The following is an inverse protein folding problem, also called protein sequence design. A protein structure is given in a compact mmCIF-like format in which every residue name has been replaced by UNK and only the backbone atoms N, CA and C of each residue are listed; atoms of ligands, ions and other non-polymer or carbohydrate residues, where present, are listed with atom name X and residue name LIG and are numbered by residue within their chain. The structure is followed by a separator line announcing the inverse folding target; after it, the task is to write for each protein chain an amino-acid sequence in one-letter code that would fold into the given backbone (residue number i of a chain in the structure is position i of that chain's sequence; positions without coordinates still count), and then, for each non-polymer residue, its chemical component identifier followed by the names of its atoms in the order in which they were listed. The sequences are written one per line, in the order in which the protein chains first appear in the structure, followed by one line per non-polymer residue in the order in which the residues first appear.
data_IF_884669947662
#
_entry.id   IF_884669947662
#
_cell.length_a   1.000
_cell.length_b   1.000
_cell.length_c   1.000
_cell.angle_alpha   90.00
_cell.angle_beta   90.00
_cell.angle_gamma   90.00
#
_symmetry.space_group_name_H-M   'P 1'
#
loop_
_entity.id
_entity.type
_entity.pdbx_description
1 polymer ?
#
# COMPACT_ATOMS: atom_id res chain seq x y z
N UNK A 1 11.83 18.92 26.34
CA UNK A 1 12.01 18.93 25.14
C UNK A 1 13.15 18.57 24.43
N UNK A 2 13.85 17.70 24.32
CA UNK A 2 15.24 17.39 24.01
C UNK A 2 16.05 17.53 22.56
N UNK A 3 16.58 18.68 22.47
CA UNK A 3 17.00 19.49 21.32
C UNK A 3 18.36 18.24 20.70
N UNK A 4 17.91 17.28 20.15
CA UNK A 4 19.17 16.56 19.63
C UNK A 4 19.41 17.22 18.44
N UNK A 5 20.95 17.85 18.88
CA UNK A 5 21.67 18.14 18.25
C UNK A 5 22.22 17.39 17.13
N UNK A 6 22.25 17.72 15.39
CA UNK A 6 22.96 17.25 14.69
C UNK A 6 23.98 17.64 14.27
N UNK A 7 25.33 16.64 14.44
CA UNK A 7 26.61 17.55 14.35
C UNK A 7 26.66 17.89 12.92
N UNK A 8 26.23 16.94 12.06
CA UNK A 8 26.59 16.99 10.41
C UNK A 8 25.68 18.28 10.01
N UNK A 9 26.53 19.42 9.13
CA UNK A 9 25.86 20.55 8.41
C UNK A 9 25.78 20.09 6.82
N UNK A 10 26.13 18.68 6.71
CA UNK A 10 25.59 18.37 5.61
C UNK A 10 24.29 18.30 4.85
N UNK A 11 24.35 18.55 3.43
CA UNK A 11 23.12 18.76 2.90
C UNK A 11 22.35 17.05 3.03
N UNK A 12 23.28 16.27 2.30
CA UNK A 12 23.27 14.69 1.91
C UNK A 12 22.64 14.15 3.54
N UNK A 13 22.55 14.94 4.35
CA UNK A 13 22.40 13.84 5.72
C UNK A 13 20.73 13.49 5.90
N UNK A 14 20.62 12.19 5.28
CA UNK A 14 19.63 11.66 5.56
C UNK A 14 18.90 11.20 6.59
N UNK A 15 17.73 11.83 6.91
CA UNK A 15 16.97 11.58 8.20
C UNK A 15 16.48 10.25 8.18
N UNK A 16 17.16 9.54 9.15
CA UNK A 16 16.82 7.68 9.03
C UNK A 16 15.31 7.65 9.67
N UNK A 17 14.65 6.91 9.50
CA UNK A 17 12.98 6.33 10.06
C UNK A 17 13.24 6.43 11.32
N UNK A 18 12.27 6.67 12.34
CA UNK A 18 12.29 6.46 13.62
C UNK A 18 12.01 5.11 13.83
N UNK A 19 11.96 4.72 15.30
CA UNK A 19 11.86 3.07 15.68
C UNK A 19 10.63 3.10 15.33
N UNK A 20 9.60 3.98 16.00
CA UNK A 20 8.06 4.68 15.68
C UNK A 20 7.63 4.07 14.03
N UNK A 21 8.01 4.68 13.47
CA UNK A 21 8.51 4.58 11.63
C UNK A 21 8.31 3.40 11.29
N UNK A 22 9.64 3.13 11.42
CA UNK A 22 9.90 1.39 11.14
C UNK A 22 8.99 0.71 11.28
N UNK A 23 8.32 0.12 12.69
CA UNK A 23 7.12 -0.60 12.95
C UNK A 23 6.05 -0.14 12.49
N UNK A 24 5.89 1.09 12.52
CA UNK A 24 4.26 1.05 11.34
C UNK A 24 5.02 0.98 10.07
N UNK A 25 5.98 1.24 9.69
CA UNK A 25 6.14 0.71 7.79
C UNK A 25 5.92 -0.81 7.98
N UNK A 26 6.40 -1.31 8.91
CA UNK A 26 6.64 -3.14 8.65
C UNK A 26 5.01 -3.29 8.78
N UNK A 27 4.00 -3.15 9.53
CA UNK A 27 3.00 -3.35 10.28
C UNK A 27 2.01 -3.21 8.59
N UNK A 28 2.00 -1.85 7.67
CA UNK A 28 1.79 -1.96 6.15
C UNK A 28 2.35 -3.20 5.53
N UNK A 29 3.49 -3.33 5.42
CA UNK A 29 4.11 -4.40 4.78
C UNK A 29 3.60 -5.71 4.90
N UNK A 30 3.46 -6.08 6.30
CA UNK A 30 2.83 -7.08 6.16
C UNK A 30 1.42 -7.32 6.06
N UNK A 31 0.79 -6.45 5.86
CA UNK A 31 -1.03 -5.97 5.05
C UNK A 31 -0.39 -6.47 3.44
N UNK A 32 0.47 -5.38 3.15
CA UNK A 32 0.38 -5.64 1.66
C UNK A 32 1.72 -7.09 1.00
N UNK A 33 1.97 -7.53 1.97
CA UNK A 33 2.46 -8.87 2.00
C UNK A 33 1.53 -9.80 1.69
N UNK A 34 0.52 -9.61 2.54
CA UNK A 34 -0.66 -10.50 2.37
C UNK A 34 -1.20 -11.13 1.03
N UNK A 35 -1.36 -9.70 0.62
CA UNK A 35 -2.00 -9.45 -0.57
C UNK A 35 -1.30 -10.37 -1.85
N UNK A 36 0.36 -9.95 -1.38
CA UNK A 36 1.23 -10.75 -2.49
C UNK A 36 1.28 -12.08 -2.25
N UNK A 37 1.40 -12.62 -1.53
CA UNK A 37 0.91 -13.95 -1.44
C UNK A 37 -0.64 -14.28 -2.32
N UNK A 38 -1.34 -13.82 -1.85
CA UNK A 38 -2.54 -14.16 -2.83
C UNK A 38 -2.40 -13.93 -4.70
N UNK A 39 -1.77 -12.77 -5.14
CA UNK A 39 -1.37 -12.44 -5.94
C UNK A 39 -0.19 -14.25 -6.67
N UNK A 40 0.52 -14.44 -5.69
CA UNK A 40 1.21 -15.74 -5.86
C UNK A 40 0.26 -17.18 -5.91
N UNK A 41 -1.49 -17.15 -5.55
CA UNK A 41 -1.99 -18.57 -5.69
C UNK A 41 -2.28 -18.84 -4.28
N UNK A 42 -1.31 -18.55 -3.16
CA UNK A 42 -1.68 -18.93 -1.82
C UNK A 42 -2.84 -18.77 -1.49
N UNK A 43 -3.50 -20.16 -1.01
CA UNK A 43 -4.60 -20.29 -0.62
C UNK A 43 -4.86 -20.48 0.85
N UNK A 44 -5.91 -19.65 1.12
CA UNK A 44 -6.61 -19.35 2.27
C UNK A 44 -7.96 -19.75 2.71
N UNK A 45 -7.93 -20.09 3.96
CA UNK A 45 -9.14 -21.27 4.65
C UNK A 45 -9.81 -19.81 4.61
N UNK A 46 -10.07 -18.63 5.17
CA UNK A 46 -11.02 -17.67 5.10
C UNK A 46 -10.93 -16.59 4.23
N UNK A 47 -10.95 -16.56 3.28
CA UNK A 47 -10.51 -15.38 2.52
C UNK A 47 -11.21 -14.33 3.42
N UNK A 48 -12.70 -14.14 3.65
CA UNK A 48 -12.97 -12.55 4.69
C UNK A 48 -12.26 -12.09 5.78
N UNK A 49 -11.94 -13.16 6.51
CA UNK A 49 -10.96 -12.32 7.44
C UNK A 49 -9.55 -12.00 7.08
N UNK A 50 -8.74 -13.25 5.80
CA UNK A 50 -7.56 -12.43 5.50
C UNK A 50 -7.81 -11.50 4.50
N UNK A 51 -8.76 -10.85 4.09
CA UNK A 51 -8.74 -9.88 3.29
C UNK A 51 -8.63 -8.49 4.13
N UNK A 52 -9.98 -8.76 5.68
CA UNK A 52 -9.80 -7.62 6.52
C UNK A 52 -8.63 -7.52 6.96
N UNK A 53 -7.74 -8.60 7.64
CA UNK A 53 -6.54 -8.46 8.27
C UNK A 53 -5.71 -7.49 7.24
N UNK A 54 -5.72 -7.55 5.80
CA UNK A 54 -4.73 -6.93 5.36
C UNK A 54 -4.80 -5.65 5.38
N UNK A 55 -5.85 -5.59 4.67
CA UNK A 55 -6.69 -4.12 4.65
C UNK A 55 -6.44 -3.31 5.44
N UNK A 56 -6.85 -3.55 7.05
CA UNK A 56 -6.21 -3.38 8.41
C UNK A 56 -5.12 -3.04 8.30
N UNK A 57 -4.42 -3.94 8.42
CA UNK A 57 -2.91 -3.81 8.69
C UNK A 57 -2.23 -2.38 7.77
N UNK A 58 -3.01 -2.20 6.40
CA UNK A 58 -2.62 -1.58 5.84
C UNK A 58 -2.92 -0.07 5.86
N UNK A 59 -4.28 0.43 6.34
CA UNK A 59 -4.98 1.36 7.44
C UNK A 59 -3.84 1.68 8.64
N UNK A 60 -3.82 0.83 9.61
CA UNK A 60 -3.33 1.05 10.95
C UNK A 60 -1.82 1.81 10.08
N UNK A 61 -0.55 0.54 10.11
CA UNK A 61 0.43 1.04 9.59
C UNK A 61 0.21 2.53 8.67
N UNK A 62 -0.40 2.69 7.42
CA UNK A 62 0.23 4.05 7.40
C UNK A 62 -0.76 5.13 8.33
N UNK A 63 -1.76 4.65 8.72
CA UNK A 63 -1.78 6.06 9.66
C UNK A 63 -1.06 6.25 10.66
N UNK A 64 -0.97 5.62 11.31
CA UNK A 64 0.52 5.14 12.55
C UNK A 64 1.70 6.29 11.84
N UNK A 65 2.22 5.89 10.75
CA UNK A 65 3.65 6.48 9.98
C UNK A 65 2.82 7.70 9.89
N UNK A 66 2.20 7.87 9.19
CA UNK A 66 1.40 9.66 9.08
C UNK A 66 1.62 10.47 10.10
N UNK A 67 0.92 9.84 11.46
CA UNK A 67 0.63 10.46 12.57
C UNK A 67 1.93 10.64 13.25
N UNK A 68 3.19 9.38 13.64
CA UNK A 68 4.19 9.82 13.59
C UNK A 68 4.95 10.86 12.76
N UNK A 69 5.26 11.51 11.64
CA UNK A 69 5.46 11.92 10.97
C UNK A 69 4.79 13.49 11.21
N UNK A 70 3.50 13.90 11.41
CA UNK A 70 3.38 14.93 11.00
C UNK A 70 2.42 15.70 12.72
N UNK A 71 1.91 15.28 13.29
CA UNK A 71 1.31 15.04 14.29
C UNK A 71 2.37 16.23 15.78
N UNK A 72 3.67 15.90 15.80
CA UNK A 72 4.80 16.62 16.32
C UNK A 72 5.17 17.66 15.95
N UNK A 73 4.70 17.46 14.48
CA UNK A 73 5.35 19.57 13.50
C UNK A 73 4.53 20.52 13.79
N UNK A 74 5.61 21.02 13.70
CA UNK A 74 4.10 23.30 13.59
C UNK A 74 3.82 23.24 12.54
N UNK A 75 2.15 23.56 13.26
CA UNK A 75 1.30 24.32 11.70
C UNK A 75 2.01 25.13 10.59
N UNK A 76 1.63 24.47 9.64
CA UNK A 76 2.59 24.92 8.23
C UNK A 76 2.58 23.81 6.98
N UNK A 77 3.43 24.24 6.17
CA UNK A 77 3.65 23.30 4.50
C UNK A 77 5.11 22.41 5.26
N UNK A 78 4.62 21.22 5.22
CA UNK A 78 6.07 20.20 5.86
C UNK A 78 6.57 19.13 4.89
N UNK A 79 6.56 19.70 3.63
CA UNK A 79 7.51 19.23 2.52
C UNK A 79 8.67 19.08 2.91
N UNK A 80 9.04 19.19 3.48
CA UNK A 80 10.95 19.15 3.93
C UNK A 80 11.77 18.19 3.16
N UNK A 81 12.58 18.66 2.18
CA UNK A 81 13.57 17.79 1.76
C UNK A 81 13.19 16.50 0.78
N UNK A 82 11.93 16.67 0.41
CA UNK A 82 11.25 15.61 -0.51
C UNK A 82 12.38 15.36 -1.72
N UNK A 83 12.85 16.86 -2.73
CA UNK A 83 13.50 16.20 -3.67
C UNK A 83 15.19 15.45 -3.05
N UNK A 84 15.01 15.12 -2.02
CA UNK A 84 16.55 14.78 -1.69
C UNK A 84 16.12 13.09 -1.16
N UNK A 85 15.33 12.95 -1.44
CA UNK A 85 14.48 11.38 -0.82
C UNK A 85 14.93 10.10 -2.09
N UNK A 86 14.56 9.23 -1.72
CA UNK A 86 15.63 8.40 -3.35
C UNK A 86 14.39 8.29 -3.59
N UNK A 87 13.16 8.14 -3.30
CA UNK A 87 12.07 8.02 -4.16
C UNK A 87 11.79 8.85 -4.86
N UNK A 88 11.86 10.22 -4.63
CA UNK A 88 11.58 11.38 -5.27
C UNK A 88 12.73 12.12 -6.20
N UNK A 89 13.63 11.43 -5.85
CA UNK A 89 15.09 11.78 -7.05
C UNK A 89 15.24 11.44 -8.08
N UNK A 90 14.18 10.70 -9.02
CA UNK A 90 14.53 10.01 -9.96
C UNK A 90 15.53 8.65 -9.67
N UNK A 91 15.65 8.52 -8.16
CA UNK A 91 16.31 7.31 -7.93
C UNK A 91 16.14 6.25 -8.20
N UNK A 92 16.71 4.94 -8.48
CA UNK A 92 16.80 3.53 -8.75
C UNK A 92 14.90 2.93 -8.32
N UNK A 93 14.85 3.19 -6.75
CA UNK A 93 13.32 3.20 -6.29
C UNK A 93 12.10 3.27 -7.10
N UNK A 94 12.34 4.80 -7.57
CA UNK A 94 11.09 5.42 -8.24
C UNK A 94 11.17 5.07 -9.82
N UNK A 95 12.07 4.62 -10.11
CA UNK A 95 12.16 3.97 -11.53
C UNK A 95 11.81 2.49 -11.49
N UNK A 96 11.98 1.54 -10.17
CA UNK A 96 11.76 0.56 -10.41
C UNK A 96 10.05 0.52 -9.96
N UNK A 97 9.44 1.14 -8.82
CA UNK A 97 8.08 1.37 -8.59
C UNK A 97 7.28 1.98 -10.22
N UNK A 98 7.66 2.60 -10.82
CA UNK A 98 7.38 3.11 -12.41
C UNK A 98 7.17 2.23 -12.90
N UNK A 99 8.22 1.20 -13.44
CA UNK A 99 7.98 -0.16 -14.04
C UNK A 99 6.79 -1.05 -13.15
N UNK A 100 7.37 -1.28 -12.13
CA UNK A 100 6.16 -2.29 -11.30
C UNK A 100 4.68 -1.85 -11.50
N UNK A 101 4.21 -0.22 -11.47
CA UNK A 101 3.04 0.26 -11.99
C UNK A 101 2.94 -0.20 -13.45
N UNK A 102 4.03 0.16 -14.43
CA UNK A 102 3.10 0.08 -15.67
C UNK A 102 2.36 -1.71 -15.82
N UNK A 103 3.41 -2.25 -15.70
CA UNK A 103 3.56 -3.51 -15.76
C UNK A 103 2.22 -4.63 -15.11
N UNK A 104 1.67 -3.36 -14.00
CA UNK A 104 0.75 -4.16 -13.22
C UNK A 104 -0.86 -3.62 -13.89
N UNK A 105 -0.59 -2.59 -14.98
CA UNK A 105 -1.67 -1.94 -15.64
C UNK A 105 -1.54 -2.74 -17.12
N UNK A 106 -0.28 -3.40 -17.38
CA UNK A 106 -0.76 -4.10 -18.43
C UNK A 106 -1.44 -5.40 -18.39
N UNK A 107 -0.89 -6.06 -17.47
CA UNK A 107 -1.85 -7.28 -16.41
C UNK A 107 -3.08 -7.22 -16.65
N UNK A 108 -3.72 -5.76 -15.71
CA UNK A 108 -4.35 -5.42 -15.73
C UNK A 108 -5.62 -5.59 -16.71
N UNK A 109 -5.37 -5.00 -17.81
CA UNK A 109 -5.82 -4.44 -19.19
C UNK A 109 -5.80 -5.90 -20.03
N UNK A 110 -4.73 -6.27 -19.99
CA UNK A 110 -4.52 -7.38 -21.41
C UNK A 110 -4.74 -9.22 -20.92
N UNK A 111 -4.07 -9.02 -19.43
CA UNK A 111 -3.85 -10.46 -19.13
C UNK A 111 -4.82 -10.42 -17.30
N UNK A 112 -5.81 -10.64 -17.23
CA UNK A 112 -6.56 -10.71 -16.04
C UNK A 112 -6.61 -11.60 -15.49
N UNK A 113 -6.29 -12.59 -16.49
CA UNK A 113 -6.29 -14.09 -15.63
C UNK A 113 -5.06 -14.13 -14.50
N UNK A 114 -3.56 -13.48 -15.18
CA UNK A 114 -2.51 -13.53 -13.73
C UNK A 114 -2.51 -12.81 -12.16
N UNK A 115 -4.29 -12.13 -12.38
CA UNK A 115 -5.02 -11.59 -10.82
C UNK A 115 -5.78 -12.59 -10.52
N UNK A 116 -5.99 -13.86 -11.20
CA UNK A 116 -6.63 -14.53 -10.90
C UNK A 116 -8.13 -14.64 -11.39
N UNK A 117 -8.66 -13.74 -12.45
CA UNK A 117 -9.76 -13.65 -12.89
C UNK A 117 -10.05 -15.10 -13.69
N UNK A 118 -11.36 -15.61 -13.09
CA UNK A 118 -11.63 -16.92 -13.83
C UNK A 118 -12.38 -16.51 -15.17
N UNK A 119 -12.06 -17.25 -16.06
CA UNK A 119 -12.62 -17.88 -17.59
C UNK A 119 -14.35 -17.72 -17.08
N UNK A 120 -15.28 -17.73 -18.41
CA UNK A 120 -16.54 -17.46 -18.13
C UNK A 120 -17.21 -19.16 -17.42
N UNK A 121 -17.84 -18.86 -16.40
CA UNK A 121 -18.31 -20.78 -15.41
C UNK A 121 -17.22 -20.61 -14.56
N UNK A 122 -15.91 -20.40 -14.37
CA UNK A 122 -15.15 -20.95 -13.04
C UNK A 122 -14.74 -19.75 -12.19
N UNK A 123 -14.88 -20.52 -10.70
CA UNK A 123 -14.16 -19.92 -9.91
C UNK A 123 -12.93 -19.07 -9.81
N UNK A 124 -12.98 -17.63 -9.24
CA UNK A 124 -11.75 -16.48 -9.28
C UNK A 124 -11.01 -17.55 -8.09
N UNK A 125 -9.35 -17.25 -8.58
CA UNK A 125 -8.34 -17.30 -7.95
C UNK A 125 -7.75 -16.63 -7.78
N UNK A 126 -6.58 -16.87 -6.84
CA UNK A 126 -5.27 -15.65 -6.65
C UNK A 126 -5.77 -14.65 -6.12
N UNK A 127 -5.52 -13.36 -6.12
CA UNK A 127 -5.82 -11.98 -5.67
C UNK A 127 -7.14 -11.49 -5.78
N UNK A 128 -8.04 -12.42 -6.90
CA UNK A 128 -9.36 -11.44 -7.47
C UNK A 128 -10.32 -12.41 -6.58
N UNK A 129 -9.90 -13.71 -6.12
CA UNK A 129 -10.67 -14.51 -5.36
C UNK A 129 -10.54 -13.97 -4.27
N UNK A 130 -9.45 -13.68 -3.59
CA UNK A 130 -9.59 -12.92 -2.43
C UNK A 130 -10.80 -12.20 -2.17
N UNK A 131 -11.02 -10.69 -2.83
CA UNK A 131 -11.61 -9.86 -3.03
C UNK A 131 -13.29 -10.44 -3.60
N UNK A 132 -13.88 -11.44 -3.52
CA UNK A 132 -15.16 -12.07 -3.78
C UNK A 132 -16.03 -11.87 -2.33
N UNK A 133 -15.68 -11.92 -1.44
CA UNK A 133 -16.32 -11.93 -0.68
C UNK A 133 -16.98 -10.87 -0.24
N UNK A 134 -16.00 -9.16 -0.66
CA UNK A 134 -16.10 -7.90 -0.46
C UNK A 134 -16.96 -7.86 -1.31
N UNK A 135 -16.68 -8.08 -2.65
CA UNK A 135 -17.63 -8.05 -3.68
C UNK A 135 -18.97 -8.36 -3.75
N UNK A 136 -19.57 -9.39 -3.09
CA UNK A 136 -20.25 -10.26 -3.13
C UNK A 136 -21.36 -9.39 -2.14
N UNK A 137 -20.76 -8.79 -0.87
CA UNK A 137 -21.27 -7.59 -0.16
C UNK A 137 -21.97 -7.03 -0.47
N UNK A 138 -20.96 -5.96 -1.66
CA UNK A 138 -21.15 -4.55 -1.99
C UNK A 138 -21.95 -4.45 -3.14
N UNK A 139 -21.87 -5.70 -4.20
CA UNK A 139 -22.29 -5.58 -5.56
C UNK A 139 -23.11 -7.16 -6.11
N UNK A 140 -23.22 -7.75 -4.89
CA UNK A 140 -23.81 -9.66 -5.23
C UNK A 140 -23.40 -10.14 -6.67
N UNK A 141 -22.13 -9.99 -6.40
CA UNK A 141 -21.49 -10.43 -7.54
C UNK A 141 -19.82 -10.78 -7.05
N UNK A 142 -19.21 -12.09 -8.05
CA UNK A 142 -17.92 -11.90 -7.76
C UNK A 142 -17.10 -10.87 -7.81
N UNK A 143 -16.00 -11.14 -7.69
CA UNK A 143 -14.89 -10.29 -7.88
C UNK A 143 -14.39 -9.99 -9.29
N UNK A 144 -14.23 -8.59 -9.86
CA UNK A 144 -13.62 -8.61 -11.29
C UNK A 144 -12.34 -8.31 -10.60
N UNK A 145 -11.39 -7.65 -11.84
CA UNK A 145 -10.06 -6.98 -11.86
C UNK A 145 -10.17 -5.90 -11.84
N UNK A 146 -11.44 -5.05 -11.60
CA UNK A 146 -11.63 -3.65 -11.80
C UNK A 146 -12.02 -3.65 -10.62
N UNK A 147 -12.77 -4.57 -9.86
CA UNK A 147 -12.93 -4.14 -8.51
C UNK A 147 -12.18 -4.65 -7.76
N UNK A 148 -10.91 -5.25 -7.49
CA UNK A 148 -10.02 -5.54 -6.60
C UNK A 148 -9.37 -3.76 -7.10
N UNK A 149 -8.78 -3.49 -8.89
CA UNK A 149 -8.36 -2.35 -8.67
C UNK A 149 -9.59 -0.91 -8.11
N UNK A 150 -9.96 -1.01 -8.16
CA UNK A 150 -10.99 -0.49 -7.35
C UNK A 150 -11.25 0.22 -5.63
N UNK A 151 -10.91 -0.92 -5.06
CA UNK A 151 -11.04 -1.05 -3.85
C UNK A 151 -9.55 -0.91 -3.47
N UNK A 152 -8.74 -1.10 -4.08
CA UNK A 152 -6.89 -1.11 -3.51
C UNK A 152 -7.20 0.85 -3.46
N UNK A 153 -7.53 1.22 -5.16
CA UNK A 153 -7.21 2.59 -5.48
C UNK A 153 -8.32 3.60 -4.26
N UNK A 154 -9.46 3.53 -3.77
CA UNK A 154 -10.09 3.34 -2.68
C UNK A 154 -9.14 4.14 -1.54
N UNK A 155 -8.91 2.80 -0.81
CA UNK A 155 -7.86 2.62 0.35
C UNK A 155 -6.81 3.53 0.28
N UNK A 156 -6.04 3.48 -0.95
CA UNK A 156 -5.30 4.56 -1.01
C UNK A 156 -5.50 5.69 -0.90
N UNK A 157 -6.49 6.48 -1.43
CA UNK A 157 -6.83 7.64 -1.38
C UNK A 157 -7.33 7.75 0.18
N UNK A 158 -8.02 7.43 0.43
CA UNK A 158 -8.79 7.29 2.04
C UNK A 158 -7.28 7.57 3.38
N UNK A 159 -6.41 6.59 2.48
CA UNK A 159 -5.15 6.24 3.75
C UNK A 159 -3.92 7.87 3.80
N UNK A 160 -4.15 8.02 2.43
CA UNK A 160 -3.08 9.04 1.73
C UNK A 160 -3.92 10.81 2.33
N UNK A 161 -5.14 10.60 1.74
CA UNK A 161 -5.71 11.32 2.31
C UNK A 161 -6.04 12.17 3.62
N UNK A 162 -6.04 11.35 4.89
CA UNK A 162 -5.49 11.36 6.15
C UNK A 162 -4.35 11.58 6.96
N UNK A 163 -3.59 11.71 6.09
CA UNK A 163 -1.97 12.33 6.06
C UNK A 163 -2.29 13.75 6.39
N UNK A 164 -3.05 14.67 5.85
CA UNK A 164 -3.35 15.93 5.41
C UNK A 164 -4.54 16.48 6.11
N UNK A 165 -5.44 15.93 7.46
CA UNK A 165 -5.94 16.16 8.56
C UNK A 165 -4.84 16.08 9.37
#
# INVERSE_FOLDING_TARGET
MSLKLNYSMSLANSYGLTKTQKIASAIGILGLFILTLALFNVQFPNKTITLTIALSLMFIGTIWFSNSLYLNKSKGIKNDGVWFKSLSSRGLMGWLIGVVLTLFYIVLYFYPQYLGLAQKGEENTGLVALFDPLSQLLSGRDASQWFVYGTLYTVAILVFGYKFI
#
